data_IF_513003503736
#
_entry.id   IF_513003503736
#
_cell.length_a   1.000
_cell.length_b   1.000
_cell.length_c   1.000
_cell.angle_alpha   90.00
_cell.angle_beta   90.00
_cell.angle_gamma   90.00
#
_symmetry.space_group_name_H-M   'P 1'
#
loop_
_entity.id
_entity.type
_entity.pdbx_description
1 polymer ?
#
# COMPACT_ATOMS: atom_id res chain seq x y z
N UNK A 1 29.51 29.36 -33.58
CA UNK A 1 27.94 29.24 -32.24
C UNK A 1 28.18 29.88 -30.90
N UNK A 2 27.02 30.62 -31.09
CA UNK A 2 26.85 31.95 -30.09
C UNK A 2 26.64 31.10 -28.85
N UNK A 3 28.09 31.18 -27.98
CA UNK A 3 27.92 30.36 -26.60
C UNK A 3 26.82 30.92 -25.61
N UNK A 4 26.10 30.74 -25.31
CA UNK A 4 24.60 31.29 -24.19
C UNK A 4 25.51 30.70 -22.86
N UNK A 5 25.64 31.55 -21.86
CA UNK A 5 26.13 31.49 -20.71
C UNK A 5 24.71 31.47 -19.84
N UNK A 6 24.63 30.17 -19.14
CA UNK A 6 23.17 29.25 -18.36
C UNK A 6 23.61 30.11 -17.12
N UNK A 7 24.68 30.56 -16.63
CA UNK A 7 25.12 31.42 -15.16
C UNK A 7 24.19 32.75 -15.47
N UNK A 8 24.43 33.51 -16.15
CA UNK A 8 23.80 34.33 -16.53
C UNK A 8 22.00 34.60 -16.48
N UNK A 9 21.65 33.10 -16.87
CA UNK A 9 20.19 33.01 -16.80
C UNK A 9 19.90 32.73 -15.58
N UNK A 10 20.05 31.91 -14.78
CA UNK A 10 20.17 31.56 -13.86
C UNK A 10 19.89 33.16 -12.64
N UNK A 11 20.44 33.48 -12.82
CA UNK A 11 21.13 34.84 -11.71
C UNK A 11 19.07 35.53 -11.97
N UNK A 12 19.14 35.97 -13.25
CA UNK A 12 17.95 36.57 -13.74
C UNK A 12 16.40 36.19 -13.24
N UNK A 13 16.66 34.79 -12.92
CA UNK A 13 15.36 33.80 -12.51
C UNK A 13 15.32 34.59 -10.40
N UNK A 14 16.31 34.50 -10.25
CA UNK A 14 16.83 35.25 -8.84
C UNK A 14 16.06 36.15 -8.51
N UNK A 15 15.84 37.25 -9.34
CA UNK A 15 15.74 38.68 -9.29
C UNK A 15 13.54 38.20 -9.05
N UNK A 16 13.30 37.99 -10.42
CA UNK A 16 12.09 38.04 -10.64
C UNK A 16 10.96 37.39 -9.56
N UNK A 17 11.79 36.49 -8.34
CA UNK A 17 11.32 36.07 -7.38
C UNK A 17 11.13 36.82 -6.28
N UNK A 18 11.51 38.18 -6.49
CA UNK A 18 11.97 38.84 -5.48
C UNK A 18 10.85 40.28 -5.11
N UNK A 19 9.61 40.34 -5.83
CA UNK A 19 8.20 41.11 -5.07
C UNK A 19 7.98 40.27 -3.93
N UNK A 20 8.39 40.20 -3.14
CA UNK A 20 7.47 40.79 -1.66
C UNK A 20 7.90 41.84 -0.75
N UNK A 21 6.69 42.61 -0.10
CA UNK A 21 7.35 43.24 0.44
C UNK A 21 8.04 42.89 2.08
N UNK A 22 8.71 43.77 2.59
CA UNK A 22 9.54 43.63 4.13
C UNK A 22 9.09 43.03 4.76
N UNK A 23 9.41 41.62 4.87
CA UNK A 23 9.40 41.17 6.21
C UNK A 23 11.42 40.98 7.01
N UNK A 24 11.22 41.46 8.19
CA UNK A 24 12.15 41.33 9.28
C UNK A 24 12.43 39.58 9.39
N UNK A 25 13.93 40.22 9.93
CA UNK A 25 14.93 38.24 10.45
C UNK A 25 14.07 38.23 11.85
N UNK A 26 14.01 36.89 11.75
CA UNK A 26 13.96 36.09 12.98
C UNK A 26 14.23 34.72 12.58
N UNK A 27 13.87 33.45 13.50
CA UNK A 27 14.00 32.18 12.84
C UNK A 27 12.74 31.94 12.07
N UNK A 28 12.84 31.56 10.75
CA UNK A 28 11.97 31.64 9.59
C UNK A 28 11.13 30.22 10.58
N UNK A 29 10.24 30.43 11.60
CA UNK A 29 9.26 29.64 11.44
C UNK A 29 8.67 28.79 10.47
N UNK A 30 8.45 28.05 9.92
CA UNK A 30 7.87 27.29 8.58
C UNK A 30 6.52 28.40 9.10
N UNK A 31 5.59 28.27 8.22
CA UNK A 31 4.17 28.36 8.41
C UNK A 31 4.27 27.13 8.13
N UNK A 32 3.89 26.14 9.46
CA UNK A 32 3.48 24.89 9.41
C UNK A 32 2.50 24.55 9.56
N UNK A 33 1.84 24.88 7.86
CA UNK A 33 0.34 23.93 8.10
C UNK A 33 0.49 22.98 9.10
N UNK A 34 -0.63 22.90 9.91
CA UNK A 34 -0.26 21.99 11.30
C UNK A 34 -0.88 20.62 10.49
N UNK A 35 0.28 19.36 10.57
CA UNK A 35 -0.24 18.05 10.20
C UNK A 35 -1.01 17.71 11.22
N UNK A 36 -2.48 17.65 10.24
CA UNK A 36 -3.19 17.10 11.21
C UNK A 36 -3.01 15.42 11.31
N UNK A 37 -2.70 14.84 10.30
CA UNK A 37 -2.06 13.31 10.58
C UNK A 37 -0.92 12.88 10.73
N UNK A 38 -1.08 12.16 12.38
CA UNK A 38 0.02 11.78 12.52
C UNK A 38 0.24 10.49 12.90
N UNK A 39 1.63 10.13 13.18
CA UNK A 39 1.81 8.34 13.11
C UNK A 39 0.80 7.41 13.31
N UNK A 40 0.35 8.22 14.84
CA UNK A 40 -0.95 7.11 15.86
C UNK A 40 -1.99 7.26 15.16
N UNK A 41 -2.73 7.86 13.93
CA UNK A 41 -3.57 7.89 13.15
C UNK A 41 -3.78 6.68 12.21
N UNK A 42 -2.37 5.91 11.88
CA UNK A 42 -2.36 5.04 10.85
C UNK A 42 -2.01 3.52 11.78
N UNK A 43 -2.53 2.32 11.09
CA UNK A 43 -1.89 0.93 11.63
C UNK A 43 -1.62 0.40 10.51
N UNK A 44 -0.62 0.04 10.45
CA UNK A 44 -0.10 -1.12 9.55
C UNK A 44 -0.37 -2.41 9.85
N UNK A 45 -1.62 -2.95 9.11
CA UNK A 45 -2.01 -4.39 10.11
C UNK A 45 -2.11 -5.72 8.70
N UNK A 46 -1.55 -6.70 9.00
CA UNK A 46 -1.81 -7.86 8.15
C UNK A 46 -3.25 -8.56 8.45
N UNK A 47 -3.90 -7.74 7.48
CA UNK A 47 -5.79 -8.11 7.29
C UNK A 47 -6.03 -9.63 7.19
N UNK A 48 -5.81 -10.22 5.98
CA UNK A 48 -5.89 -11.62 5.73
C UNK A 48 -5.22 -12.20 4.29
N UNK A 49 -5.18 -13.37 4.26
CA UNK A 49 -4.43 -14.10 3.33
C UNK A 49 -5.35 -14.44 2.53
N UNK A 50 -5.28 -14.10 1.17
CA UNK A 50 -5.87 -14.67 -0.19
C UNK A 50 -5.10 -15.60 -0.56
N UNK A 51 -5.98 -16.47 -1.63
CA UNK A 51 -5.88 -17.48 -2.88
C UNK A 51 -5.19 -18.52 -2.15
N UNK A 52 -4.55 -19.65 -3.09
CA UNK A 52 -4.30 -21.01 -2.35
C UNK A 52 -3.11 -21.31 -1.67
N UNK A 53 -3.13 -22.11 -0.52
CA UNK A 53 -2.08 -22.09 0.15
C UNK A 53 -1.25 -23.04 -0.35
N UNK A 54 0.18 -22.13 -0.42
CA UNK A 54 1.64 -22.46 -0.79
C UNK A 54 1.69 -24.40 -0.23
N UNK A 55 2.12 -24.99 -0.99
CA UNK A 55 2.59 -26.94 -0.52
C UNK A 55 1.23 -27.47 -0.21
N UNK A 56 0.41 -27.65 -0.35
CA UNK A 56 -0.63 -28.37 0.13
C UNK A 56 -0.15 -29.61 0.01
N UNK A 57 -0.61 -30.51 1.11
CA UNK A 57 -0.05 -32.12 1.57
C UNK A 57 -1.61 -33.21 1.75
N UNK A 58 -2.47 -32.02 2.17
CA UNK A 58 -4.01 -33.09 2.61
C UNK A 58 -4.95 -32.23 2.38
N UNK A 59 -6.31 -32.90 2.41
CA UNK A 59 -7.40 -31.89 2.09
C UNK A 59 -8.47 -32.92 2.87
N UNK A 60 -9.79 -32.52 3.48
CA UNK A 60 -10.93 -32.86 3.80
C UNK A 60 -12.56 -31.94 3.67
N UNK A 61 -13.31 -32.41 3.51
CA UNK A 61 -14.37 -31.53 2.85
C UNK A 61 -15.70 -32.22 3.78
N UNK A 62 -16.46 -31.17 4.29
CA UNK A 62 -17.76 -32.10 5.36
C UNK A 62 -18.82 -31.25 4.06
N UNK A 63 -19.77 -32.20 3.58
CA UNK A 63 -21.38 -31.72 2.66
C UNK A 63 -21.99 -31.27 3.54
N UNK A 64 -22.05 -31.65 4.59
CA UNK A 64 -23.09 -30.78 5.52
C UNK A 64 -22.62 -29.34 5.58
N UNK A 65 -21.68 -28.83 6.54
CA UNK A 65 -21.38 -27.66 6.80
C UNK A 65 -21.11 -26.76 5.40
N UNK A 66 -20.49 -27.67 4.31
CA UNK A 66 -19.85 -27.24 3.05
C UNK A 66 -18.65 -26.13 3.47
N UNK A 67 -17.57 -27.17 4.45
CA UNK A 67 -16.49 -26.73 4.72
C UNK A 67 -15.11 -27.21 3.92
N UNK A 68 -14.15 -26.63 3.76
CA UNK A 68 -13.26 -27.23 3.02
C UNK A 68 -12.30 -27.11 3.66
N UNK A 69 -11.01 -28.55 4.61
CA UNK A 69 -10.36 -27.86 5.34
C UNK A 69 -8.78 -28.10 4.44
N UNK A 70 -8.46 -27.47 4.05
CA UNK A 70 -6.86 -28.03 3.35
C UNK A 70 -5.20 -27.50 4.69
N UNK A 71 -4.54 -29.08 4.42
CA UNK A 71 -3.36 -28.80 5.44
C UNK A 71 -2.54 -28.11 4.31
N UNK A 72 -1.20 -28.01 5.06
CA UNK A 72 0.27 -27.44 4.15
C UNK A 72 1.60 -28.21 5.06
N UNK A 73 2.19 -28.35 3.94
CA UNK A 73 3.89 -29.22 4.23
C UNK A 73 4.06 -28.37 5.75
N UNK A 74 3.60 -27.27 5.68
CA UNK A 74 4.36 -26.66 7.43
C UNK A 74 3.33 -26.67 7.96
N UNK A 75 2.74 -27.84 8.33
CA UNK A 75 1.42 -27.98 9.48
C UNK A 75 0.52 -26.33 9.36
N UNK A 76 0.17 -25.73 8.57
CA UNK A 76 -1.12 -24.43 8.19
C UNK A 76 -1.98 -25.70 7.85
N UNK A 77 -3.34 -25.27 8.61
CA UNK A 77 -4.34 -25.82 8.39
C UNK A 77 -5.57 -24.23 7.86
N UNK A 78 -6.08 -24.27 6.43
CA UNK A 78 -6.68 -23.54 6.25
C UNK A 78 -8.36 -23.95 5.67
N UNK A 79 -9.16 -22.92 6.66
CA UNK A 79 -10.35 -23.55 6.52
C UNK A 79 -11.05 -22.39 5.85
N UNK A 80 -12.03 -23.26 4.69
CA UNK A 80 -12.76 -22.28 3.35
C UNK A 80 -13.82 -22.71 3.86
N UNK A 81 -15.06 -21.86 3.80
CA UNK A 81 -16.51 -21.73 3.68
C UNK A 81 -16.67 -21.72 2.46
N UNK A 82 -17.49 -22.78 1.46
CA UNK A 82 -17.29 -23.12 0.38
C UNK A 82 -19.54 -22.61 0.40
N UNK A 83 -19.32 -21.55 -0.95
CA UNK A 83 -20.81 -20.87 -1.40
C UNK A 83 -20.91 -22.43 -2.48
N UNK A 84 -22.14 -23.04 -2.62
CA UNK A 84 -22.54 -23.69 -3.55
C UNK A 84 -22.16 -23.71 -5.19
N UNK A 85 -21.90 -22.55 -5.19
CA UNK A 85 -21.27 -21.87 -6.98
C UNK A 85 -19.75 -22.47 -6.68
N UNK A 86 -19.26 -21.78 -5.42
CA UNK A 86 -17.92 -22.34 -5.75
C UNK A 86 -17.77 -23.96 -5.59
N UNK A 87 -18.38 -24.69 -4.91
CA UNK A 87 -18.29 -26.26 -4.67
C UNK A 87 -18.88 -26.97 -5.65
N UNK A 88 -19.15 -26.47 -7.03
CA UNK A 88 -19.67 -26.97 -8.01
C UNK A 88 -18.53 -26.57 -9.18
N UNK A 89 -17.70 -25.40 -9.34
CA UNK A 89 -16.52 -25.14 -9.49
C UNK A 89 -15.47 -26.11 -9.04
N UNK A 90 -15.47 -26.51 -7.86
CA UNK A 90 -14.43 -27.20 -7.69
C UNK A 90 -14.36 -28.71 -7.80
N UNK A 91 -15.77 -29.32 -8.29
CA UNK A 91 -16.09 -30.40 -8.47
C UNK A 91 -15.31 -30.85 -10.40
N UNK A 92 -15.78 -29.40 -10.58
CA UNK A 92 -15.47 -29.49 -12.14
C UNK A 92 -14.07 -29.95 -12.61
N UNK A 93 -12.96 -29.32 -11.76
CA UNK A 93 -11.89 -29.11 -11.78
C UNK A 93 -10.78 -30.08 -11.31
N UNK A 94 -11.33 -31.29 -10.44
CA UNK A 94 -10.67 -32.72 -10.23
C UNK A 94 -11.23 -33.57 -11.02
#
# INVERSE_FOLDING_TARGET
MKKFNIRKVLDGLKEASSSTPTVQVGPQENHLIPESLQSEHFQLCKTVRHGFPYQPSAMAFDPVQKILAIGTQSGALRISLLCDEALNLARTRL
#
